data_IF_939808287155
#
_entry.id   IF_939808287155
#
_cell.length_a   1.000
_cell.length_b   1.000
_cell.length_c   1.000
_cell.angle_alpha   90.00
_cell.angle_beta   90.00
_cell.angle_gamma   90.00
#
_symmetry.space_group_name_H-M   'P 1'
#
loop_
_entity.id
_entity.type
_entity.pdbx_description
1 polymer ?
#
# COMPACT_ATOMS: atom_id res chain seq x y z
N UNK A 1 17.13 -12.43 -28.34
CA UNK A 1 18.28 -13.36 -28.12
C UNK A 1 18.43 -12.31 -26.42
N UNK A 2 17.55 -11.30 -26.35
CA UNK A 2 17.84 -10.58 -24.67
C UNK A 2 17.08 -10.86 -23.73
N UNK A 3 16.27 -12.09 -23.84
CA UNK A 3 14.97 -12.62 -22.97
C UNK A 3 16.18 -13.92 -22.16
N UNK A 4 16.71 -14.89 -23.05
CA UNK A 4 17.18 -15.55 -21.89
C UNK A 4 18.86 -15.08 -21.76
N UNK A 5 19.31 -13.77 -21.84
CA UNK A 5 20.44 -13.59 -21.12
C UNK A 5 19.86 -12.62 -20.17
N UNK A 6 18.73 -11.94 -19.73
CA UNK A 6 17.67 -11.74 -18.73
C UNK A 6 17.91 -12.85 -17.72
N UNK A 7 16.89 -13.43 -18.02
CA UNK A 7 16.41 -14.39 -17.31
C UNK A 7 17.61 -15.22 -16.87
N UNK A 8 18.90 -15.57 -17.52
CA UNK A 8 20.40 -15.99 -17.08
C UNK A 8 20.77 -15.33 -15.92
N UNK A 9 20.49 -13.56 -16.09
CA UNK A 9 21.03 -12.96 -15.27
C UNK A 9 20.37 -12.52 -13.48
N UNK A 10 18.74 -12.95 -13.78
CA UNK A 10 18.05 -12.74 -12.85
C UNK A 10 18.49 -14.74 -11.82
N UNK A 11 18.96 -15.42 -12.60
CA UNK A 11 18.78 -16.51 -11.46
C UNK A 11 20.25 -16.69 -11.30
N UNK A 12 21.28 -16.15 -11.83
CA UNK A 12 22.81 -15.64 -11.09
C UNK A 12 22.67 -14.91 -9.89
N UNK A 13 21.41 -13.99 -9.96
CA UNK A 13 21.46 -13.23 -8.80
C UNK A 13 20.54 -14.04 -7.37
N UNK A 14 20.03 -14.73 -7.45
CA UNK A 14 19.43 -15.56 -6.86
C UNK A 14 20.12 -17.03 -6.02
N UNK A 15 21.02 -17.70 -6.68
CA UNK A 15 21.80 -18.38 -6.33
C UNK A 15 23.27 -17.80 -5.87
N UNK A 16 23.72 -16.22 -6.03
CA UNK A 16 24.39 -15.60 -5.12
C UNK A 16 23.89 -15.73 -3.67
N UNK A 17 25.71 -16.41 -2.62
CA UNK A 17 25.36 -16.07 -1.56
C UNK A 17 25.73 -14.83 -0.84
N UNK A 18 24.14 -15.25 -0.39
CA UNK A 18 23.68 -13.46 0.19
C UNK A 18 24.65 -12.89 1.37
N UNK A 19 25.25 -12.14 1.07
CA UNK A 19 26.01 -11.74 2.04
C UNK A 19 25.54 -10.76 3.04
N UNK A 20 24.89 -11.38 3.88
CA UNK A 20 23.96 -10.36 5.21
C UNK A 20 25.32 -9.45 5.99
N UNK A 21 24.46 -7.77 4.36
CA UNK A 21 25.35 -6.93 5.17
C UNK A 21 24.31 -5.71 5.78
N UNK A 22 23.42 -6.39 6.42
CA UNK A 22 22.35 -5.63 7.73
C UNK A 22 23.62 -5.41 8.47
N UNK A 23 23.66 -4.00 8.80
CA UNK A 23 24.53 -3.98 10.33
C UNK A 23 24.00 -4.97 11.26
N UNK A 24 25.12 -5.67 11.88
CA UNK A 24 25.22 -6.71 12.83
C UNK A 24 24.79 -5.54 13.91
N UNK A 25 23.66 -5.05 13.86
CA UNK A 25 23.09 -4.85 15.36
C UNK A 25 23.29 -5.48 16.52
N UNK A 26 24.22 -5.40 17.14
CA UNK A 26 24.49 -5.95 18.49
C UNK A 26 23.84 -5.42 19.03
N UNK A 27 22.81 -6.22 19.49
CA UNK A 27 21.55 -6.10 20.89
C UNK A 27 22.67 -5.87 21.94
N UNK A 28 22.24 -4.52 22.52
CA UNK A 28 22.79 -3.98 23.98
C UNK A 28 23.25 -4.95 24.57
N UNK A 29 24.37 -5.71 25.02
CA UNK A 29 24.30 -5.93 26.96
C UNK A 29 24.27 -5.09 27.50
N UNK A 30 23.28 -5.02 28.30
CA UNK A 30 23.00 -4.07 29.37
C UNK A 30 24.54 -3.73 30.18
N UNK A 31 24.97 -2.50 29.80
CA UNK A 31 26.04 -2.10 30.07
C UNK A 31 25.59 -0.75 30.94
N UNK A 32 25.60 -0.28 32.29
CA UNK A 32 25.69 0.90 32.65
C UNK A 32 26.03 1.87 32.08
N UNK A 33 25.84 2.93 32.46
CA UNK A 33 26.17 4.18 31.99
C UNK A 33 26.12 4.75 30.32
N UNK A 34 25.40 4.94 29.67
CA UNK A 34 25.92 6.13 28.49
C UNK A 34 24.65 7.61 28.66
N UNK A 35 24.46 8.56 29.13
CA UNK A 35 23.77 9.85 29.46
C UNK A 35 23.58 10.35 27.67
N UNK A 36 22.80 10.25 27.47
CA UNK A 36 22.53 10.24 25.86
C UNK A 36 21.05 11.54 26.07
N UNK A 37 21.59 12.84 25.71
CA UNK A 37 20.84 14.15 25.73
C UNK A 37 20.68 13.67 23.74
N UNK A 38 19.29 13.10 23.62
CA UNK A 38 18.72 13.21 22.39
C UNK A 38 17.74 12.88 22.79
N UNK A 39 16.88 13.65 22.04
CA UNK A 39 14.88 13.52 22.13
C UNK A 39 14.98 12.56 21.02
N UNK A 40 14.80 11.41 21.80
CA UNK A 40 13.92 10.46 21.26
C UNK A 40 12.98 10.46 20.58
N UNK A 41 13.09 10.08 19.39
CA UNK A 41 11.84 9.76 18.40
C UNK A 41 11.03 8.30 18.88
N UNK A 42 9.54 8.78 18.66
CA UNK A 42 8.93 7.90 19.21
C UNK A 42 9.01 6.60 17.96
N UNK A 43 9.29 5.57 18.59
CA UNK A 43 9.05 4.42 17.45
C UNK A 43 7.13 3.66 17.56
N UNK A 44 6.48 4.16 16.25
CA UNK A 44 5.90 3.83 16.20
C UNK A 44 5.00 2.37 15.07
N UNK A 45 4.31 1.22 15.28
CA UNK A 45 4.66 0.18 14.66
C UNK A 45 3.12 0.84 13.89
N UNK A 46 2.74 0.73 12.23
CA UNK A 46 1.78 1.54 11.51
C UNK A 46 1.49 0.67 10.30
N UNK A 47 0.29 0.44 10.18
CA UNK A 47 -0.29 0.32 8.70
C UNK A 47 -1.31 1.13 8.20
N UNK A 48 -0.80 1.39 6.89
CA UNK A 48 -1.65 2.14 6.48
C UNK A 48 -2.54 1.73 5.35
N UNK A 49 -3.83 2.12 4.66
CA UNK A 49 -4.56 1.54 3.78
C UNK A 49 -3.56 1.83 2.63
N UNK A 50 -4.70 1.54 1.24
CA UNK A 50 -4.96 2.18 0.05
C UNK A 50 -5.55 3.51 -0.24
N UNK A 51 -4.35 4.78 -0.31
CA UNK A 51 -4.78 6.00 -0.63
C UNK A 51 -4.71 5.95 -2.25
N UNK A 52 -5.39 6.81 -2.99
CA UNK A 52 -5.85 6.69 -4.24
C UNK A 52 -6.25 8.64 -4.76
N UNK A 53 -5.44 9.16 -5.84
CA UNK A 53 -5.90 10.53 -5.97
C UNK A 53 -5.86 10.41 -7.62
N UNK A 54 -7.17 10.61 -7.84
CA UNK A 54 -7.38 10.76 -9.32
C UNK A 54 -8.17 11.78 -9.96
N UNK A 55 -7.72 12.52 -10.79
CA UNK A 55 -7.31 13.41 -11.85
C UNK A 55 -9.11 13.04 -12.79
N UNK A 56 -10.28 13.91 -12.81
CA UNK A 56 -11.30 13.78 -13.41
C UNK A 56 -11.93 15.13 -14.72
N UNK A 57 -12.04 14.36 -15.38
CA UNK A 57 -12.70 15.57 -16.48
C UNK A 57 -13.74 16.64 -16.06
N UNK A 58 -14.46 16.36 -15.50
CA UNK A 58 -16.29 16.52 -14.74
C UNK A 58 -16.47 15.63 -13.70
N UNK A 59 -17.65 16.38 -13.18
CA UNK A 59 -17.99 16.71 -12.27
C UNK A 59 -18.62 15.30 -12.05
N UNK A 60 -19.49 15.20 -12.65
CA UNK A 60 -20.50 13.97 -12.71
C UNK A 60 -20.00 12.42 -13.12
N UNK A 61 -18.81 12.21 -13.83
CA UNK A 61 -17.60 11.44 -14.04
C UNK A 61 -17.05 11.08 -12.39
N UNK A 62 -16.39 11.93 -11.72
CA UNK A 62 -15.63 12.02 -10.61
C UNK A 62 -17.24 11.67 -9.40
N UNK A 63 -18.42 11.62 -9.23
CA UNK A 63 -19.24 11.42 -8.62
C UNK A 63 -19.89 10.16 -8.33
N UNK A 64 -19.65 9.75 -9.68
CA UNK A 64 -19.77 8.05 -10.12
C UNK A 64 -18.47 7.24 -9.67
N UNK A 65 -17.53 7.86 -9.72
CA UNK A 65 -16.73 6.80 -9.04
C UNK A 65 -16.87 6.87 -8.17
N UNK A 66 -16.37 8.01 -6.77
CA UNK A 66 -16.88 8.29 -5.31
C UNK A 66 -18.16 7.34 -4.96
N UNK A 67 -19.69 7.08 -5.76
CA UNK A 67 -20.26 6.03 -5.46
C UNK A 67 -19.72 4.87 -5.62
N UNK A 68 -19.18 4.17 -6.48
CA UNK A 68 -18.62 2.83 -6.55
C UNK A 68 -17.48 2.92 -5.68
N UNK A 69 -16.39 3.63 -5.22
CA UNK A 69 -15.60 3.57 -4.03
C UNK A 69 -16.45 3.43 -2.59
N UNK A 70 -17.74 3.98 -2.36
CA UNK A 70 -18.11 3.84 -1.10
C UNK A 70 -19.23 2.59 -1.20
N UNK A 71 -19.60 2.32 -2.58
CA UNK A 71 -20.20 0.59 -2.30
C UNK A 71 -18.81 -0.45 -1.71
N UNK A 72 -17.73 -0.55 -2.48
CA UNK A 72 -17.17 -1.19 -2.58
C UNK A 72 -15.93 -1.02 -0.90
N UNK A 73 -16.59 -0.42 0.17
CA UNK A 73 -15.99 -0.22 1.50
C UNK A 73 -14.83 1.03 1.40
N UNK A 74 -15.00 1.86 0.51
CA UNK A 74 -13.76 3.38 0.73
C UNK A 74 -15.13 4.76 1.32
N UNK A 75 -15.45 4.60 1.95
CA UNK A 75 -16.21 5.07 2.95
C UNK A 75 -16.33 6.58 2.63
N UNK A 76 -15.00 7.15 3.15
CA UNK A 76 -14.14 8.22 3.42
C UNK A 76 -13.78 8.86 1.83
N UNK A 77 -14.00 8.17 1.01
CA UNK A 77 -14.07 8.57 -0.32
C UNK A 77 -14.50 10.17 -0.85
N UNK A 78 -13.89 10.77 -1.28
CA UNK A 78 -14.59 11.94 -1.78
C UNK A 78 -13.94 13.05 -2.82
N UNK A 79 -14.72 14.11 -3.23
CA UNK A 79 -14.03 14.77 -4.32
C UNK A 79 -13.25 16.30 -3.29
N UNK A 80 -12.29 16.38 -3.47
CA UNK A 80 -10.92 17.16 -2.69
C UNK A 80 -11.02 18.63 -3.16
N UNK A 81 -10.85 18.70 -4.97
CA UNK A 81 -10.95 19.65 -5.77
C UNK A 81 -11.94 20.13 -6.99
N UNK A 82 -12.49 21.24 -6.92
CA UNK A 82 -13.32 21.17 -8.10
C UNK A 82 -12.69 22.48 -9.01
N UNK A 83 -11.97 23.57 -7.99
CA UNK A 83 -12.08 25.04 -8.86
C UNK A 83 -10.63 25.28 -9.92
N UNK A 84 -10.17 23.98 -9.94
CA UNK A 84 -9.07 23.91 -10.99
C UNK A 84 -8.69 22.80 -11.58
N UNK A 85 -9.18 21.62 -10.68
CA UNK A 85 -9.13 20.10 -11.25
C UNK A 85 -10.21 19.34 -10.49
N UNK A 86 -11.28 18.96 -10.95
CA UNK A 86 -11.61 17.87 -10.01
C UNK A 86 -11.40 16.67 -9.68
N UNK A 87 -10.32 16.78 -8.62
CA UNK A 87 -9.68 15.32 -7.85
C UNK A 87 -10.70 14.86 -7.20
N UNK A 88 -10.47 13.36 -7.17
CA UNK A 88 -11.17 12.81 -6.49
C UNK A 88 -10.45 11.54 -5.15
N UNK A 89 -10.30 11.79 -4.36
CA UNK A 89 -9.86 11.01 -2.97
C UNK A 89 -10.24 9.72 -2.62
N UNK A 90 -9.74 8.53 -2.99
CA UNK A 90 -10.15 7.18 -2.59
C UNK A 90 -9.64 6.88 -1.19
N UNK A 91 -10.33 6.57 -0.32
CA UNK A 91 -9.86 6.18 0.83
C UNK A 91 -11.08 5.41 1.62
N UNK A 92 -9.93 4.40 3.07
CA UNK A 92 -10.90 3.74 3.68
C UNK A 92 -10.44 4.00 5.19
N UNK A 93 -11.16 3.64 6.09
CA UNK A 93 -10.82 4.02 7.32
C UNK A 93 -10.46 2.96 8.52
N UNK A 94 -9.72 1.81 7.64
CA UNK A 94 -8.57 1.19 8.11
C UNK A 94 -7.00 1.31 8.06
N UNK A 95 -7.06 1.34 9.40
CA UNK A 95 -5.95 1.93 9.77
C UNK A 95 -5.08 1.17 11.28
N UNK A 96 -3.55 0.80 11.20
CA UNK A 96 -3.15 0.68 12.85
C UNK A 96 -2.12 1.77 13.05
N UNK A 97 -2.07 2.36 14.09
CA UNK A 97 -0.80 3.28 14.64
C UNK A 97 -0.54 2.64 16.13
N UNK A 98 0.29 2.49 16.39
CA UNK A 98 0.59 1.81 17.83
C UNK A 98 2.04 1.91 18.18
N UNK A 99 2.10 3.06 19.55
CA UNK A 99 3.52 3.33 19.94
C UNK A 99 4.31 1.88 20.85
N UNK A 100 5.22 1.90 20.38
CA UNK A 100 6.29 0.78 20.57
C UNK A 100 7.09 1.13 22.00
N UNK A 101 7.34 2.66 22.00
CA UNK A 101 8.52 2.84 23.10
C UNK A 101 9.17 4.26 22.11
N UNK A 102 10.19 4.48 22.94
CA UNK A 102 11.38 5.98 22.03
C UNK A 102 12.38 5.14 21.59
N UNK A 103 12.88 5.48 20.27
CA UNK A 103 13.94 5.36 19.69
C UNK A 103 14.96 4.86 20.71
N UNK A 104 15.70 3.89 20.94
CA UNK A 104 16.73 3.19 21.89
C UNK A 104 16.21 2.58 22.58
N UNK A 105 15.05 2.78 23.02
CA UNK A 105 14.18 2.29 24.17
C UNK A 105 12.90 1.66 23.47
N UNK A 106 12.91 0.23 23.49
CA UNK A 106 11.60 -0.33 23.36
C UNK A 106 10.78 -1.32 24.65
N UNK A 107 9.39 -0.16 24.61
CA UNK A 107 8.60 -0.58 25.93
C UNK A 107 7.77 -1.18 25.96
N UNK A 108 7.89 -2.19 24.87
CA UNK A 108 6.91 -3.70 24.64
C UNK A 108 7.40 -4.64 24.58
N UNK A 109 6.96 -5.87 24.95
CA UNK A 109 7.66 -7.23 24.97
C UNK A 109 7.32 -7.84 23.63
N UNK A 110 7.98 -8.89 23.09
CA UNK A 110 8.12 -9.14 21.50
C UNK A 110 6.92 -10.05 21.44
N UNK A 111 6.30 -10.93 22.30
CA UNK A 111 4.94 -10.79 22.19
C UNK A 111 3.67 -10.07 21.87
N UNK A 112 3.70 -9.11 22.76
CA UNK A 112 2.98 -8.23 21.76
C UNK A 112 3.62 -7.36 20.38
N UNK A 113 4.67 -7.26 20.02
CA UNK A 113 4.99 -7.21 18.50
C UNK A 113 4.38 -8.19 17.80
N UNK A 114 4.48 -9.49 18.28
CA UNK A 114 3.84 -10.80 17.11
C UNK A 114 2.92 -10.76 17.11
N UNK A 115 2.11 -10.31 18.15
CA UNK A 115 0.61 -9.97 18.09
C UNK A 115 0.25 -8.72 17.22
N UNK A 116 0.90 -7.87 17.35
CA UNK A 116 0.36 -6.45 16.28
C UNK A 116 0.80 -6.76 14.70
N UNK A 117 2.02 -7.36 14.56
CA UNK A 117 1.79 -8.27 13.46
C UNK A 117 0.68 -8.67 12.81
N UNK A 118 0.72 -9.87 13.71
CA UNK A 118 -1.14 -10.43 13.19
C UNK A 118 -2.42 -9.87 12.89
N UNK A 119 -2.54 -9.11 13.68
CA UNK A 119 -3.67 -7.72 13.43
C UNK A 119 -3.46 -7.08 12.56
N UNK A 120 -1.96 -6.36 11.89
CA UNK A 120 -1.65 -5.94 10.70
C UNK A 120 -1.89 -6.33 9.89
N UNK A 121 -1.33 -7.68 9.82
CA UNK A 121 -1.82 -8.50 8.32
C UNK A 121 -3.61 -8.91 8.10
N UNK A 122 -4.01 -8.58 9.25
CA UNK A 122 -5.57 -8.82 9.08
C UNK A 122 -6.02 -8.05 8.53
N UNK A 123 -5.64 -6.60 8.46
CA UNK A 123 -5.43 -5.42 8.34
C UNK A 123 -5.74 -5.10 6.42
N UNK A 124 -4.17 -5.83 6.28
CA UNK A 124 -3.57 -5.64 4.98
C UNK A 124 -4.89 -6.68 4.15
N UNK A 125 -4.91 -7.50 4.49
CA UNK A 125 -5.92 -8.37 3.73
C UNK A 125 -7.57 -8.12 3.23
N UNK A 126 -7.97 -7.39 4.90
CA UNK A 126 -9.41 -6.83 4.26
C UNK A 126 -8.90 -5.05 3.25
N UNK A 127 -7.80 -4.71 3.37
CA UNK A 127 -7.62 -3.56 2.63
C UNK A 127 -7.02 -4.12 1.58
N UNK A 128 -6.65 -5.29 1.04
CA UNK A 128 -6.39 -6.05 -0.35
C UNK A 128 -7.96 -6.64 -0.44
N UNK A 129 -8.73 -7.07 -0.27
CA UNK A 129 -9.73 -7.50 -0.75
C UNK A 129 -10.85 -6.50 -1.10
N UNK A 130 -11.00 -4.89 -0.61
CA UNK A 130 -11.45 -3.92 -0.56
C UNK A 130 -11.12 -3.76 -2.00
N UNK A 131 -9.93 -3.53 -2.03
CA UNK A 131 -9.17 -2.57 -3.56
C UNK A 131 -9.32 -3.87 -4.65
N UNK A 132 -9.07 -4.91 -4.51
CA UNK A 132 -9.57 -6.47 -5.44
C UNK A 132 -11.08 -5.95 -5.91
N UNK A 133 -11.77 -5.80 -4.64
CA UNK A 133 -13.13 -5.95 -5.26
C UNK A 133 -13.60 -4.37 -5.86
N UNK A 134 -12.85 -3.38 -5.48
CA UNK A 134 -13.06 -1.75 -6.39
C UNK A 134 -12.56 -1.88 -7.91
N UNK A 135 -11.39 -2.66 -7.88
CA UNK A 135 -10.65 -2.91 -9.13
C UNK A 135 -11.43 -3.80 -10.17
N UNK A 136 -12.19 -4.74 -9.78
CA UNK A 136 -13.35 -5.86 -10.22
C UNK A 136 -14.82 -5.27 -10.79
N UNK A 137 -15.03 -4.04 -10.02
CA UNK A 137 -15.82 -3.44 -10.62
C UNK A 137 -15.43 -2.41 -11.72
N UNK A 138 -14.55 -1.72 -11.34
CA UNK A 138 -13.94 -0.75 -12.64
C UNK A 138 -13.75 -1.50 -13.63
N UNK A 139 -13.02 -2.31 -13.80
CA UNK A 139 -12.93 -3.41 -15.28
C UNK A 139 -14.08 -4.06 -15.60
N UNK A 140 -15.13 -3.87 -14.92
CA UNK A 140 -16.42 -4.29 -15.17
C UNK A 140 -17.14 -3.23 -16.65
N UNK A 141 -17.01 -2.19 -15.61
CA UNK A 141 -17.62 -0.41 -15.53
C UNK A 141 -16.76 -0.34 -17.10
N UNK A 142 -15.83 -0.24 -17.51
CA UNK A 142 -14.35 -0.32 -18.17
C UNK A 142 -15.02 -1.43 -19.66
N UNK A 143 -15.50 -2.42 -19.62
CA UNK A 143 -15.40 -3.49 -20.26
C UNK A 143 -17.31 -3.24 -20.72
N UNK A 144 -18.10 -2.64 -19.79
CA UNK A 144 -19.64 -2.40 -20.50
C UNK A 144 -19.69 -1.28 -20.96
N UNK A 145 -18.74 -0.19 -21.05
CA UNK A 145 -18.52 1.36 -21.46
C UNK A 145 -17.62 0.68 -22.96
N UNK A 146 -16.76 -0.13 -22.52
CA UNK A 146 -15.93 -0.39 -24.63
C UNK A 146 -17.57 -1.16 -25.29
N UNK A 147 -18.59 -1.90 -24.91
CA UNK A 147 -19.46 -2.47 -25.27
C UNK A 147 -20.07 -1.92 -26.12
N UNK A 148 -19.97 -0.18 -25.24
CA UNK A 148 -21.62 0.88 -25.60
C UNK A 148 -20.94 1.91 -26.57
N UNK A 149 -19.76 1.87 -26.26
CA UNK A 149 -19.13 2.76 -27.13
C UNK A 149 -17.72 2.37 -28.13
N UNK A 150 -18.13 2.76 -29.24
CA UNK A 150 -16.99 3.19 -30.53
C UNK A 150 -16.70 4.21 -30.26
N UNK A 151 -16.01 4.68 -29.16
CA UNK A 151 -15.11 5.98 -29.14
C UNK A 151 -14.29 6.00 -27.76
N UNK A 152 -13.43 6.16 -27.88
CA UNK A 152 -11.93 6.16 -26.83
C UNK A 152 -12.31 7.12 -26.16
N UNK A 153 -11.63 6.99 -24.63
CA UNK A 153 -11.54 7.77 -23.62
C UNK A 153 -11.01 7.41 -22.32
N UNK A 154 -10.48 6.27 -21.92
CA UNK A 154 -10.29 5.47 -20.80
C UNK A 154 -8.96 4.58 -20.40
N UNK A 155 -7.77 5.08 -21.16
CA UNK A 155 -6.37 4.29 -21.55
C UNK A 155 -5.11 4.75 -20.53
N UNK A 156 -5.49 5.49 -19.70
CA UNK A 156 -4.43 5.37 -18.66
C UNK A 156 -4.56 5.33 -16.83
N UNK A 157 -5.43 4.20 -16.64
CA UNK A 157 -5.13 3.88 -15.37
C UNK A 157 -4.74 2.41 -15.35
N UNK A 158 -3.75 1.90 -16.06
CA UNK A 158 -3.25 0.32 -15.93
C UNK A 158 -1.75 0.70 -15.75
N UNK A 159 -1.17 1.31 -15.20
CA UNK A 159 0.45 1.37 -15.03
C UNK A 159 0.60 1.18 -13.52
N UNK A 160 -0.45 0.53 -12.73
CA UNK A 160 0.30 0.15 -10.84
C UNK A 160 -0.35 -1.09 -11.09
N UNK A 161 -0.28 -2.14 -12.24
CA UNK A 161 -0.46 -3.71 -11.14
C UNK A 161 0.58 -4.28 -12.12
N UNK A 162 1.42 -4.86 -11.04
CA UNK A 162 2.69 -6.01 -11.54
C UNK A 162 1.58 -6.70 -12.29
N UNK A 163 0.98 -6.95 -13.57
CA UNK A 163 0.65 -7.97 -13.70
C UNK A 163 1.48 -9.28 -13.50
N UNK A 164 1.80 -10.10 -12.61
CA UNK A 164 2.67 -11.09 -12.50
C UNK A 164 2.68 -11.39 -11.26
N UNK A 165 1.51 -12.17 -10.29
CA UNK A 165 1.30 -12.63 -9.69
C UNK A 165 0.27 -14.38 -9.73
N UNK A 166 0.79 -14.88 -10.93
CA UNK A 166 0.37 -16.46 -11.03
C UNK A 166 0.97 -17.34 -10.38
N UNK A 167 0.99 -17.84 -9.16
CA UNK A 167 1.47 -19.60 -9.28
C UNK A 167 2.62 -19.90 -8.81
N UNK A 168 3.00 -19.32 -7.35
CA UNK A 168 3.75 -20.46 -6.91
C UNK A 168 5.09 -19.79 -5.77
#
# INVERSE_FOLDING_TARGET
MDFERRKAKTLASLAAPWSDKSPKGTFPTFGENETVGEEGGILVFRFEPLIVAVDYKDVASAQELVSTAISCGFRESGITSIQKRVMVAIRCSIRLEVPLGQIGLIMVTPEYVRYLVTVANEKMEANRQRTDGFLHVLQEKRIALSWMAEGDCWTKLLWWYPADDQLL
#
